data_IF_039705694550
#
_entry.id   IF_039705694550
#
_cell.length_a   1.000
_cell.length_b   1.000
_cell.length_c   1.000
_cell.angle_alpha   90.00
_cell.angle_beta   90.00
_cell.angle_gamma   90.00
#
_symmetry.space_group_name_H-M   'P 1'
#
loop_
_entity.id
_entity.type
_entity.pdbx_description
1 polymer ?
#
# COMPACT_ATOMS: atom_id res chain seq x y z
N UNK A 1 -23.34 5.88 2.51
CA UNK A 1 -22.76 4.94 2.03
C UNK A 1 -21.47 5.18 1.13
N UNK A 2 -21.72 5.98 0.47
CA UNK A 2 -21.01 6.36 -0.91
C UNK A 2 -19.63 7.48 -0.79
N UNK A 3 -19.11 7.84 0.13
CA UNK A 3 -18.15 9.08 0.69
C UNK A 3 -17.15 8.03 0.92
N UNK A 4 -16.55 7.27 1.43
CA UNK A 4 -15.64 6.33 1.84
C UNK A 4 -15.20 5.46 0.15
N UNK A 5 -15.96 4.79 -0.76
CA UNK A 5 -15.49 4.50 -1.61
C UNK A 5 -15.28 5.14 -2.50
N UNK A 6 -15.98 6.68 -2.74
CA UNK A 6 -15.50 7.87 -3.74
C UNK A 6 -14.03 8.77 -3.46
N UNK A 7 -14.02 8.89 -1.84
CA UNK A 7 -12.38 9.11 -1.51
C UNK A 7 -11.60 8.17 -2.05
N UNK A 8 -11.52 6.56 -1.64
CA UNK A 8 -10.66 5.84 -2.24
C UNK A 8 -10.47 5.88 -3.80
N UNK A 9 -11.17 5.86 -4.46
CA UNK A 9 -11.16 5.93 -5.79
C UNK A 9 -11.11 7.10 -6.56
N UNK A 10 -10.96 8.28 -5.72
CA UNK A 10 -10.64 9.32 -6.19
C UNK A 10 -8.82 9.65 -5.65
N UNK A 11 -8.77 8.86 -4.54
CA UNK A 11 -7.11 8.92 -3.86
C UNK A 11 -6.41 8.21 -5.17
N UNK A 12 -6.53 7.10 -5.45
CA UNK A 12 -6.37 6.64 -6.07
C UNK A 12 -5.65 6.81 -7.49
N UNK A 13 -7.05 7.25 -8.15
CA UNK A 13 -6.27 8.29 -8.99
C UNK A 13 -5.36 9.70 -9.36
N UNK A 14 -5.66 10.54 -8.40
CA UNK A 14 -4.86 11.62 -7.58
C UNK A 14 -3.55 11.26 -7.24
N UNK A 15 -3.26 10.07 -6.88
CA UNK A 15 -1.83 10.14 -5.95
C UNK A 15 -0.84 9.27 -6.62
N UNK A 16 -1.11 8.59 -7.76
CA UNK A 16 0.19 8.05 -8.95
C UNK A 16 1.27 8.44 -9.02
N UNK A 17 1.21 10.12 -8.99
CA UNK A 17 2.45 11.09 -9.00
C UNK A 17 2.97 10.98 -7.64
N UNK A 18 2.67 10.61 -6.69
CA UNK A 18 3.28 10.80 -5.43
C UNK A 18 4.09 9.88 -5.31
N UNK A 19 4.08 8.29 -5.78
CA UNK A 19 4.63 7.06 -5.64
C UNK A 19 5.86 7.47 -7.00
N UNK A 20 5.64 8.22 -7.90
CA UNK A 20 6.96 7.98 -8.79
C UNK A 20 7.17 9.39 -8.32
N UNK A 21 7.25 10.43 -7.46
CA UNK A 21 8.55 11.29 -7.36
C UNK A 21 9.18 11.15 -6.34
N UNK A 22 8.28 10.49 -4.69
CA UNK A 22 9.18 10.15 -3.75
C UNK A 22 8.91 8.47 -3.51
N UNK A 23 8.84 7.56 -4.37
CA UNK A 23 9.40 6.52 -4.07
C UNK A 23 8.27 5.49 -4.30
N UNK A 24 7.80 4.32 -4.75
CA UNK A 24 6.61 3.57 -4.17
C UNK A 24 6.80 3.37 -2.79
N UNK A 25 7.96 2.59 -2.73
CA UNK A 25 8.39 1.88 -1.63
C UNK A 25 8.15 2.45 -0.21
N UNK A 26 8.46 3.93 0.08
CA UNK A 26 8.55 4.90 1.04
C UNK A 26 7.32 5.52 1.23
N UNK A 27 6.46 5.96 -0.24
CA UNK A 27 5.13 6.31 0.13
C UNK A 27 4.54 5.03 0.84
N UNK A 28 4.30 3.46 0.09
CA UNK A 28 3.96 2.32 0.61
C UNK A 28 4.25 2.16 2.01
N UNK A 29 5.18 2.81 3.02
CA UNK A 29 5.78 2.58 4.03
C UNK A 29 4.79 3.66 4.93
N UNK A 30 4.77 5.04 4.46
CA UNK A 30 3.70 6.16 5.10
C UNK A 30 2.33 5.35 4.52
N UNK A 31 2.04 4.97 4.08
CA UNK A 31 0.29 4.36 3.57
C UNK A 31 0.24 3.42 5.08
N UNK A 32 1.05 2.31 5.48
CA UNK A 32 0.57 1.45 6.06
C UNK A 32 0.71 2.21 7.69
N UNK A 33 1.51 2.95 7.68
CA UNK A 33 1.36 3.74 9.11
C UNK A 33 0.28 4.35 9.04
N UNK A 34 -0.13 5.10 7.96
CA UNK A 34 -1.48 5.81 8.25
C UNK A 34 -3.07 5.02 8.40
N UNK A 35 -2.64 3.74 7.98
CA UNK A 35 -3.94 3.00 7.68
C UNK A 35 -3.99 2.35 9.37
N UNK A 36 -2.65 2.25 10.31
CA UNK A 36 -2.56 2.09 10.94
C UNK A 36 -3.20 3.00 12.37
N UNK A 37 -3.08 4.13 11.90
CA UNK A 37 -3.35 5.23 12.74
C UNK A 37 -4.78 5.41 12.61
N UNK A 38 -5.49 5.25 11.46
CA UNK A 38 -6.84 4.95 11.18
C UNK A 38 -7.83 4.26 11.95
N UNK A 39 -6.81 2.74 11.62
CA UNK A 39 -7.57 1.84 12.63
C UNK A 39 -7.43 1.76 14.01
N UNK A 40 -6.37 2.46 14.37
CA UNK A 40 -6.27 3.15 15.85
C UNK A 40 -7.81 3.82 16.22
N UNK A 41 -7.56 4.98 15.47
CA UNK A 41 -8.58 6.18 15.27
C UNK A 41 -10.04 5.34 15.28
N UNK A 42 -10.63 4.37 14.69
CA UNK A 42 -11.57 4.16 14.43
C UNK A 42 -11.79 3.02 15.94
N UNK A 43 -11.06 1.90 16.26
CA UNK A 43 -11.22 1.27 17.51
C UNK A 43 -11.28 2.67 19.11
N UNK A 44 -10.48 3.60 18.81
CA UNK A 44 -10.81 5.10 20.09
C UNK A 44 -12.30 5.24 19.92
N UNK A 45 -12.54 5.76 18.78
CA UNK A 45 -13.92 5.95 18.73
C UNK A 45 -15.27 4.91 18.94
N UNK A 46 -15.07 3.99 18.60
CA UNK A 46 -15.49 3.01 19.14
C UNK A 46 -16.06 2.37 20.40
N UNK A 47 -14.48 2.13 20.76
CA UNK A 47 -14.50 2.42 22.58
C UNK A 47 -15.17 3.81 23.24
N UNK A 48 -14.71 5.12 23.12
CA UNK A 48 -15.37 6.43 23.50
C UNK A 48 -16.64 6.59 22.75
N UNK A 49 -17.77 5.85 22.53
CA UNK A 49 -19.01 5.71 21.88
C UNK A 49 -19.63 6.86 22.24
N UNK A 50 -19.89 7.37 23.33
CA UNK A 50 -21.05 8.08 24.30
C UNK A 50 -20.13 9.50 24.12
N UNK A 51 -18.83 9.58 24.02
CA UNK A 51 -18.29 10.88 23.91
C UNK A 51 -19.08 12.58 22.88
N UNK A 52 -18.78 13.39 23.20
CA UNK A 52 -19.45 14.31 22.48
C UNK A 52 -18.42 14.41 20.93
N UNK A 53 -19.14 14.22 20.03
CA UNK A 53 -18.37 13.87 18.43
C UNK A 53 -17.86 12.81 18.25
N UNK A 54 -18.01 11.55 19.19
CA UNK A 54 -17.17 10.09 18.65
C UNK A 54 -17.58 9.67 17.79
N UNK A 55 -18.61 9.67 16.91
CA UNK A 55 -19.34 9.56 15.02
C UNK A 55 -18.70 9.82 14.49
N UNK A 56 -18.40 11.75 14.39
CA UNK A 56 -17.49 12.23 13.70
C UNK A 56 -16.18 11.74 13.63
N UNK A 57 -15.55 11.52 14.48
CA UNK A 57 -13.91 10.93 15.24
C UNK A 57 -14.25 9.75 14.25
N UNK A 58 -15.30 8.80 14.64
CA UNK A 58 -15.14 6.89 13.94
C UNK A 58 -15.24 7.61 12.01
N UNK A 59 -16.16 8.26 11.69
CA UNK A 59 -16.14 8.42 10.49
C UNK A 59 -15.43 9.01 9.37
N UNK A 60 -14.29 10.58 10.57
CA UNK A 60 -12.94 10.96 9.45
C UNK A 60 -12.10 9.97 9.64
N UNK A 61 -11.99 8.61 10.34
CA UNK A 61 -11.15 7.75 10.64
C UNK A 61 -11.04 6.71 9.45
N UNK A 62 -12.40 6.33 9.40
CA UNK A 62 -12.96 5.59 7.83
C UNK A 62 -12.91 6.12 6.75
N UNK A 63 -12.66 7.38 6.83
CA UNK A 63 -12.06 8.22 5.41
C UNK A 63 -10.63 8.42 5.24
N UNK A 64 -10.10 8.82 6.31
CA UNK A 64 -8.70 8.25 6.41
C UNK A 64 -8.28 7.15 5.75
N UNK A 65 -9.06 5.63 6.74
CA UNK A 65 -8.56 4.60 5.49
C UNK A 65 -9.20 4.33 4.59
N UNK A 66 -10.15 5.36 3.98
CA UNK A 66 -10.58 4.96 2.33
C UNK A 66 -9.59 5.69 1.66
N UNK A 67 -9.18 6.69 2.02
CA UNK A 67 -7.52 7.45 1.47
C UNK A 67 -6.89 6.55 1.22
N UNK A 68 -5.87 6.31 2.46
CA UNK A 68 -4.92 5.55 2.69
C UNK A 68 -4.85 4.30 1.94
N UNK A 69 -6.40 3.62 1.98
CA UNK A 69 -5.95 2.58 0.85
C UNK A 69 -6.19 2.67 -0.58
N UNK A 70 -6.81 3.81 -0.68
CA UNK A 70 -6.48 4.17 -2.44
C UNK A 70 -5.18 4.88 -2.54
N UNK A 71 -4.59 5.33 -1.91
CA UNK A 71 -3.39 5.44 -2.15
C UNK A 71 -2.15 4.10 -2.19
N UNK A 72 -2.33 3.59 -1.43
CA UNK A 72 -1.76 2.16 -1.03
C UNK A 72 -1.69 1.03 -2.34
N UNK A 73 -2.94 1.29 -2.85
CA UNK A 73 -3.36 0.81 -4.25
C UNK A 73 -2.38 1.40 -5.24
N UNK A 74 -2.55 2.84 -5.25
CA UNK A 74 -1.30 3.22 -6.58
C UNK A 74 -0.09 2.94 -6.15
N UNK A 75 0.87 3.33 -4.80
CA UNK A 75 1.78 3.05 -4.62
C UNK A 75 2.37 1.41 -4.70
N UNK A 76 1.46 0.61 -4.64
CA UNK A 76 2.27 -0.94 -4.76
C UNK A 76 2.14 -1.38 -5.95
N UNK A 77 1.29 -0.86 -6.74
CA UNK A 77 1.21 -1.02 -8.21
C UNK A 77 2.17 -0.18 -9.18
N UNK A 78 3.03 0.73 -8.18
CA UNK A 78 3.85 1.19 -9.23
C UNK A 78 5.88 0.66 -8.35
N UNK A 79 5.55 -0.27 -7.62
CA UNK A 79 6.57 -0.83 -7.31
C UNK A 79 6.65 -2.38 -8.18
N UNK A 80 5.62 -2.64 -8.53
CA UNK A 80 5.97 -4.01 -9.12
C UNK A 80 6.49 -3.39 -10.35
N UNK A 81 6.28 -2.58 -11.31
CA UNK A 81 8.00 -2.80 -12.91
C UNK A 81 8.70 -2.22 -12.09
N UNK A 82 9.00 -1.14 -10.80
CA UNK A 82 10.19 -0.78 -10.37
C UNK A 82 11.14 -1.90 -10.30
N UNK A 83 10.37 -2.94 -9.50
CA UNK A 83 10.52 -4.18 -9.18
C UNK A 83 11.15 -5.14 -10.50
N UNK A 84 10.58 -5.53 -11.08
CA UNK A 84 10.83 -6.59 -12.30
C UNK A 84 11.84 -5.94 -13.17
N UNK A 85 12.50 -4.32 -13.09
CA UNK A 85 13.20 -4.07 -14.17
C UNK A 85 14.43 -4.75 -13.44
N UNK A 86 14.49 -4.13 -12.19
CA UNK A 86 15.67 -4.59 -11.74
C UNK A 86 15.35 -6.14 -11.40
N UNK A 87 15.12 -6.72 -11.40
CA UNK A 87 15.19 -8.70 -11.30
C UNK A 87 15.17 -8.96 -12.60
N UNK A 88 14.75 -8.31 -14.12
CA UNK A 88 15.00 -8.37 -15.00
C UNK A 88 16.68 -7.81 -15.78
N UNK A 89 17.00 -6.81 -14.96
CA UNK A 89 18.49 -6.53 -15.20
C UNK A 89 19.39 -7.79 -14.35
N UNK A 90 19.21 -8.50 -13.83
CA UNK A 90 20.29 -9.13 -12.83
C UNK A 90 19.87 -10.19 -13.54
N UNK A 91 18.51 -10.94 -13.88
CA UNK A 91 18.46 -12.58 -14.37
C UNK A 91 19.19 -12.66 -15.99
N UNK A 92 18.57 -11.91 -16.81
CA UNK A 92 19.01 -11.41 -18.26
C UNK A 92 19.97 -10.36 -18.49
N UNK A 93 21.11 -10.44 -18.09
CA UNK A 93 22.27 -9.35 -18.50
C UNK A 93 22.37 -9.30 -19.67
N UNK A 94 22.25 -10.39 -20.46
CA UNK A 94 22.42 -10.98 -21.80
C UNK A 94 22.25 -9.86 -23.19
N UNK A 95 20.41 -9.74 -22.33
CA UNK A 95 19.70 -8.83 -23.44
C UNK A 95 20.12 -7.68 -23.69
N UNK A 96 19.15 -7.02 -24.62
CA UNK A 96 19.66 -5.68 -25.31
C UNK A 96 18.45 -4.66 -24.39
N UNK A 97 18.77 -3.42 -23.91
CA UNK A 97 18.23 -2.61 -22.99
C UNK A 97 16.75 -2.52 -23.69
N UNK A 98 16.28 -2.35 -24.54
CA UNK A 98 15.18 -2.17 -24.85
C UNK A 98 14.23 -3.54 -24.98
N UNK A 99 14.69 -4.65 -25.00
CA UNK A 99 13.86 -6.32 -25.17
C UNK A 99 14.06 -6.17 -23.89
N UNK A 100 15.21 -5.81 -22.56
CA UNK A 100 15.24 -5.77 -21.73
C UNK A 100 13.57 -5.11 -20.93
N UNK A 101 13.27 -4.09 -21.07
CA UNK A 101 12.19 -3.03 -20.68
C UNK A 101 10.97 -3.98 -21.42
N UNK A 102 10.71 -3.94 -22.57
CA UNK A 102 9.45 -4.74 -23.03
C UNK A 102 9.33 -6.27 -22.04
N UNK A 103 10.34 -7.41 -21.86
CA UNK A 103 9.98 -7.96 -21.24
C UNK A 103 10.12 -7.37 -19.66
N UNK A 104 10.21 -7.03 -18.68
CA UNK A 104 10.33 -5.78 -17.71
C UNK A 104 8.86 -5.60 -17.24
N UNK A 105 8.18 -5.49 -18.77
CA UNK A 105 6.82 -4.28 -18.82
C UNK A 105 5.74 -6.08 -19.09
N UNK A 106 6.12 -6.67 -20.18
CA UNK A 106 5.29 -7.89 -19.95
C UNK A 106 5.24 -8.63 -18.68
N UNK A 107 6.45 -8.50 -17.81
CA UNK A 107 5.75 -9.72 -16.85
C UNK A 107 5.38 -9.34 -15.64
N UNK A 108 5.79 -7.44 -15.66
CA UNK A 108 4.87 -6.94 -14.61
C UNK A 108 2.95 -6.70 -14.99
N UNK A 109 2.68 -6.59 -15.75
CA UNK A 109 1.68 -7.11 -16.21
C UNK A 109 1.16 -8.40 -16.22
N UNK A 110 1.42 -9.30 -16.31
CA UNK A 110 0.96 -10.44 -15.64
C UNK A 110 0.83 -10.55 -14.15
N UNK A 111 2.24 -10.03 -13.64
CA UNK A 111 2.18 -10.25 -12.05
C UNK A 111 1.31 -9.61 -11.49
N UNK A 112 0.41 -7.80 -12.02
CA UNK A 112 -0.24 -7.00 -11.58
C UNK A 112 -1.73 -7.46 -11.47
N UNK A 113 -1.82 -8.18 -12.94
CA UNK A 113 -3.15 -9.28 -13.13
C UNK A 113 -3.55 -10.01 -12.34
N UNK A 114 -2.32 -11.17 -11.78
CA UNK A 114 -2.62 -12.18 -10.96
C UNK A 114 -2.49 -11.52 -9.55
N UNK A 115 -1.71 -10.61 -9.04
CA UNK A 115 -1.81 -10.54 -7.45
C UNK A 115 -3.18 -9.07 -7.30
N UNK A 116 -3.94 -8.92 -8.71
CA UNK A 116 -5.18 -8.30 -8.46
C UNK A 116 -6.38 -9.14 -8.50
N UNK A 117 -6.01 -10.67 -9.02
CA UNK A 117 -6.99 -11.57 -8.45
C UNK A 117 -7.09 -12.07 -7.45
N UNK A 118 -6.20 -11.86 -6.93
CA UNK A 118 -5.76 -12.26 -5.42
C UNK A 118 -6.55 -11.12 -4.26
N UNK A 119 -6.00 -9.71 -4.69
CA UNK A 119 -6.28 -8.82 -4.13
C UNK A 119 -8.16 -8.49 -3.97
N UNK A 120 -8.68 -9.11 -5.09
CA UNK A 120 -10.02 -9.09 -5.24
C UNK A 120 -11.03 -10.04 -3.87
N UNK A 121 -10.11 -10.65 -3.61
CA UNK A 121 -10.73 -11.54 -2.10
C UNK A 121 -10.92 -10.54 -0.96
N UNK A 122 -10.57 -9.68 -1.15
CA UNK A 122 -10.63 -8.42 0.15
C UNK A 122 -11.65 -8.17 0.06
N UNK A 123 -12.43 -7.82 -0.70
CA UNK A 123 -14.17 -6.95 -1.25
C UNK A 123 -15.11 -8.62 -0.17
N UNK A 124 -14.74 -9.96 -0.42
CA UNK A 124 -15.77 -10.79 0.76
C UNK A 124 -14.81 -10.73 1.92
N UNK A 125 -13.20 -10.90 2.19
CA UNK A 125 -12.68 -11.02 3.68
C UNK A 125 -13.16 -9.64 4.57
N UNK A 126 -12.96 -8.45 4.14
CA UNK A 126 -13.63 -7.70 5.02
C UNK A 126 -14.97 -7.63 5.90
N UNK A 127 -16.15 -7.76 4.64
CA UNK A 127 -17.20 -7.45 5.41
C UNK A 127 -17.44 -9.08 6.30
N UNK A 128 -16.93 -10.31 5.80
CA UNK A 128 -17.13 -11.41 6.48
C UNK A 128 -16.81 -11.63 7.70
N UNK A 129 -15.19 -10.57 7.97
CA UNK A 129 -14.98 -10.10 9.09
C UNK A 129 -15.50 -9.79 10.24
N UNK A 130 -16.08 -8.43 9.37
CA UNK A 130 -16.67 -7.82 10.53
C UNK A 130 -18.10 -8.72 10.86
N UNK A 131 -18.84 -9.49 10.00
CA UNK A 131 -20.19 -10.22 10.09
C UNK A 131 -19.91 -11.09 11.95
N UNK A 132 -18.44 -11.74 11.56
CA UNK A 132 -18.41 -12.83 12.17
C UNK A 132 -17.63 -12.55 13.77
N UNK A 133 -16.89 -11.31 13.54
CA UNK A 133 -17.07 -10.51 14.52
C UNK A 133 -17.60 -9.55 15.64
N UNK A 134 -18.89 -9.18 14.85
CA UNK A 134 -20.17 -8.89 15.69
C UNK A 134 -21.38 -10.32 15.89
N UNK A 135 -21.02 -11.31 15.42
CA UNK A 135 -21.59 -12.31 15.97
C UNK A 135 -20.67 -12.96 16.95
N UNK A 136 -19.94 -12.73 17.13
CA UNK A 136 -19.00 -13.64 18.24
C UNK A 136 -18.79 -12.86 19.22
N UNK A 137 -19.02 -11.50 19.34
CA UNK A 137 -18.29 -10.65 20.25
C UNK A 137 -19.27 -9.50 20.80
N UNK A 138 -20.41 -9.12 19.72
CA UNK A 138 -21.02 -7.96 19.46
C UNK A 138 -20.32 -6.86 19.12
N UNK A 139 -19.70 -6.85 19.13
CA UNK A 139 -18.33 -5.61 18.14
C UNK A 139 -17.29 -5.95 17.35
N UNK A 140 -17.47 -5.07 16.34
CA UNK A 140 -16.19 -5.01 15.44
C UNK A 140 -14.75 -4.59 15.78
N UNK A 141 -14.35 -4.68 17.10
CA UNK A 141 -13.22 -4.06 17.12
C UNK A 141 -12.26 -5.88 17.25
N UNK A 142 -12.20 -6.85 17.39
CA UNK A 142 -11.74 -8.04 16.68
C UNK A 142 -11.13 -8.34 15.71
N UNK A 143 -12.43 -7.80 14.50
CA UNK A 143 -11.89 -7.58 13.50
C UNK A 143 -10.91 -6.55 13.07
N UNK A 144 -10.96 -5.60 13.24
CA UNK A 144 -10.28 -4.28 13.77
C UNK A 144 -8.35 -4.56 14.19
N UNK A 145 -8.58 -5.26 15.23
CA UNK A 145 -7.16 -5.77 15.72
C UNK A 145 -6.83 -6.77 14.54
N UNK A 146 -7.36 -7.24 14.26
CA UNK A 146 -7.19 -8.45 13.30
C UNK A 146 -6.30 -7.75 11.72
N UNK A 147 -7.37 -6.87 11.53
CA UNK A 147 -6.55 -6.11 10.41
C UNK A 147 -5.21 -4.95 10.86
N UNK A 148 -5.22 -4.60 12.13
CA UNK A 148 -4.17 -4.10 12.88
C UNK A 148 -3.00 -4.15 12.28
N UNK A 149 -3.08 -5.94 12.79
CA UNK A 149 -2.34 -7.15 12.92
C UNK A 149 -1.62 -6.83 11.75
N UNK A 150 -2.35 -7.11 10.75
CA UNK A 150 -2.47 -7.42 9.44
C UNK A 150 -1.78 -6.33 8.34
N UNK A 151 -1.36 -4.64 8.82
CA UNK A 151 -1.20 -3.85 8.37
C UNK A 151 0.40 -3.68 9.04
N UNK A 152 0.29 -3.90 10.51
CA UNK A 152 2.01 -4.38 10.81
C UNK A 152 3.11 -5.36 9.96
N UNK A 153 2.08 -6.39 10.11
CA UNK A 153 3.11 -7.31 8.72
C UNK A 153 3.36 -6.82 7.65
N UNK A 154 2.61 -6.17 6.86
CA UNK A 154 2.60 -5.71 5.74
C UNK A 154 3.71 -4.57 5.81
N UNK A 155 3.39 -3.74 6.62
CA UNK A 155 4.56 -2.78 6.89
C UNK A 155 6.21 -3.39 7.35
N UNK A 156 6.03 -4.31 8.12
CA UNK A 156 7.45 -4.70 8.49
C UNK A 156 7.98 -5.63 7.06
N UNK A 157 7.14 -6.81 6.13
CA UNK A 157 7.47 -7.02 4.95
C UNK A 157 8.31 -5.86 4.22
N UNK A 158 7.17 -4.53 3.76
CA UNK A 158 7.71 -3.63 3.42
C UNK A 158 9.08 -3.12 3.37
N UNK A 159 9.56 -2.81 4.52
CA UNK A 159 10.32 -2.48 4.82
C UNK A 159 11.80 -3.15 5.27
N UNK A 160 11.67 -4.76 5.64
CA UNK A 160 12.87 -5.59 5.27
C UNK A 160 12.64 -5.65 3.66
N UNK A 161 12.21 -6.21 3.28
CA UNK A 161 12.32 -6.39 1.75
C UNK A 161 12.56 -5.60 0.74
N UNK A 162 12.19 -4.26 0.91
CA UNK A 162 11.81 -3.10 -0.21
C UNK A 162 12.45 -2.09 0.13
N UNK A 163 12.42 -1.06 1.24
CA UNK A 163 12.94 -0.29 1.97
C UNK A 163 14.00 0.28 2.50
N UNK A 164 14.56 -1.04 3.48
CA UNK A 164 15.90 -1.09 4.23
C UNK A 164 17.02 -0.85 3.31
N UNK A 165 17.80 -0.60 3.93
CA UNK A 165 19.23 -0.14 3.30
C UNK A 165 19.96 -1.44 3.17
N UNK A 166 20.23 -1.61 1.78
CA UNK A 166 20.43 -3.17 0.98
C UNK A 166 18.87 -3.91 0.04
N UNK A 167 17.89 -2.90 0.63
CA UNK A 167 16.21 -3.97 0.07
C UNK A 167 16.36 -3.07 -1.35
N UNK A 168 15.32 -3.98 -1.71
CA UNK A 168 15.05 -4.23 -4.06
C UNK A 168 15.17 -3.03 -4.08
N UNK A 169 14.41 -2.04 -3.55
CA UNK A 169 13.99 -0.72 -4.19
C UNK A 169 15.15 0.39 -3.30
N UNK A 170 15.68 0.36 -2.45
CA UNK A 170 16.52 1.50 -1.42
C UNK A 170 17.64 2.01 -2.63
N UNK A 171 17.68 1.16 -3.47
CA UNK A 171 19.12 2.29 -4.29
C UNK A 171 18.46 2.69 -5.06
N UNK A 172 17.40 2.29 -5.80
CA UNK A 172 16.54 3.16 -7.09
C UNK A 172 15.63 4.18 -6.33
N UNK A 173 15.27 4.74 -5.33
CA UNK A 173 14.78 5.30 -4.78
C UNK A 173 15.48 6.27 -4.33
N UNK A 174 16.97 6.23 -3.44
CA UNK A 174 17.85 7.13 -3.48
C UNK A 174 18.53 7.39 -4.46
N UNK A 175 18.86 6.52 -5.73
CA UNK A 175 20.09 7.32 -6.55
C UNK A 175 19.09 8.78 -7.07
N UNK A 176 17.91 9.16 -7.22
CA UNK A 176 17.18 10.02 -7.99
C UNK A 176 17.45 11.46 -6.91
N UNK A 177 18.56 11.52 -5.99
CA UNK A 177 19.10 12.34 -5.02
C UNK A 177 20.45 12.70 -5.54
N UNK A 178 20.99 11.47 -6.37
CA UNK A 178 22.42 11.94 -6.67
C UNK A 178 22.28 11.94 -8.41
N UNK A 179 22.65 12.96 -8.68
CA UNK A 179 23.02 13.07 -9.88
C UNK A 179 24.21 12.68 -10.42
N UNK A 180 23.98 12.41 -11.92
CA UNK A 180 25.07 11.79 -12.64
C UNK A 180 26.80 11.55 -11.96
N UNK A 181 27.12 11.31 -11.30
CA UNK A 181 28.65 10.43 -10.53
C UNK A 181 29.76 11.38 -11.79
N UNK A 182 30.18 12.40 -11.47
CA UNK A 182 30.99 13.27 -12.39
C UNK A 182 31.86 12.17 -13.38
N UNK A 183 31.43 12.12 -14.55
CA UNK A 183 32.92 11.52 -15.14
C UNK A 183 33.67 12.40 -15.51
N UNK A 184 34.72 12.72 -14.42
CA UNK A 184 35.97 13.14 -14.41
C UNK A 184 37.24 12.26 -14.35
N UNK A 185 37.39 11.55 -15.32
CA UNK A 185 38.70 12.36 -15.93
C UNK A 185 40.23 11.53 -15.61
#
# INVERSE_FOLDING_TARGET
AFLGPLVGALSRSFTGWIADRFGGARVTLAVFVLMMVGTVGVLYFLANKDAPGAFIGFFVSFIVLFFATGVGNASTFQMIPAIMRKEIDRLEPQMSGADRLRQAEKESAAITGFTSAIAAYGAFFIPKSFGMSLAASGSAAPALYGFLAFYVSCLLVTWFVYARPGGLLFDVENRKRSGPATAAA
#
